data_IF_449976167441
#
_entry.id   IF_449976167441
#
_cell.length_a   1.000
_cell.length_b   1.000
_cell.length_c   1.000
_cell.angle_alpha   90.00
_cell.angle_beta   90.00
_cell.angle_gamma   90.00
#
_symmetry.space_group_name_H-M   'P 1'
#
loop_
_entity.id
_entity.type
_entity.pdbx_description
1 polymer ?
#
# COMPACT_ATOMS: atom_id res chain seq x y z
N UNK A 1 13.30 12.94 13.93
CA UNK A 1 11.94 11.55 13.78
C UNK A 1 12.02 11.12 12.25
N UNK A 2 11.99 9.67 12.07
CA UNK A 2 11.83 9.20 10.32
C UNK A 2 10.64 9.69 9.79
N UNK A 3 10.52 10.08 8.61
CA UNK A 3 9.00 10.93 8.35
C UNK A 3 8.79 9.64 7.32
N UNK A 4 7.34 9.61 7.00
CA UNK A 4 6.47 8.54 6.35
C UNK A 4 5.31 8.72 5.31
N UNK A 5 5.51 8.81 4.48
CA UNK A 5 4.02 9.18 3.80
C UNK A 5 3.33 8.08 3.79
N UNK A 6 2.04 8.40 4.18
CA UNK A 6 0.77 7.63 4.22
C UNK A 6 0.07 7.80 3.07
N UNK A 7 -0.37 6.77 2.23
CA UNK A 7 -1.30 6.83 1.28
C UNK A 7 -2.59 5.53 1.35
N UNK A 8 -3.80 6.25 1.36
CA UNK A 8 -4.80 6.15 1.49
C UNK A 8 -5.64 6.35 2.96
N UNK A 9 -6.33 5.67 3.69
CA UNK A 9 -6.73 6.18 5.11
C UNK A 9 -5.79 6.82 6.23
N UNK A 10 -5.35 7.71 5.94
CA UNK A 10 -4.45 8.68 6.48
C UNK A 10 -4.97 8.64 7.79
N UNK A 11 -6.14 8.46 8.80
CA UNK A 11 -6.06 9.16 9.77
C UNK A 11 -6.22 7.88 10.85
N UNK A 12 -6.53 7.03 10.08
CA UNK A 12 -7.07 5.35 10.34
C UNK A 12 -5.60 4.58 11.04
N UNK A 13 -4.13 5.14 10.43
CA UNK A 13 -3.20 4.59 9.98
C UNK A 13 -2.32 5.86 11.32
N UNK A 14 -2.13 6.93 10.90
CA UNK A 14 -1.46 7.82 12.22
C UNK A 14 -1.54 7.26 13.66
N UNK A 15 -2.20 7.30 14.19
CA UNK A 15 -1.97 7.29 15.41
C UNK A 15 -0.68 6.30 16.09
N UNK A 16 -1.01 4.86 15.35
CA UNK A 16 -0.05 3.77 15.93
C UNK A 16 1.50 3.74 14.93
N UNK A 17 1.69 4.38 13.71
CA UNK A 17 2.31 4.83 13.02
C UNK A 17 3.58 6.03 13.95
N UNK A 18 2.95 7.02 14.21
CA UNK A 18 3.81 8.00 15.30
C UNK A 18 3.98 7.19 16.89
N UNK A 19 3.65 6.53 16.94
CA UNK A 19 3.42 5.45 18.26
C UNK A 19 4.76 5.20 17.88
N UNK A 20 5.22 4.31 17.00
CA UNK A 20 6.00 3.82 16.61
C UNK A 20 7.30 4.17 16.25
N UNK A 21 7.18 5.64 16.90
CA UNK A 21 8.72 6.68 16.40
C UNK A 21 9.08 6.83 15.11
N UNK A 22 7.74 7.04 13.95
CA UNK A 22 7.78 7.82 12.80
C UNK A 22 6.86 9.45 13.04
N UNK A 23 7.18 10.16 12.17
CA UNK A 23 5.89 11.35 11.89
C UNK A 23 5.44 11.29 10.56
N UNK A 24 4.51 11.53 10.55
CA UNK A 24 3.03 10.98 9.49
C UNK A 24 3.12 12.58 8.71
N UNK A 25 4.03 12.63 7.49
CA UNK A 25 4.39 13.63 6.52
C UNK A 25 2.78 13.95 5.85
N UNK A 26 2.69 14.95 5.75
CA UNK A 26 1.19 15.68 5.48
C UNK A 26 1.69 16.88 4.50
N UNK A 27 1.56 16.56 3.19
CA UNK A 27 2.00 18.03 2.57
C UNK A 27 2.97 17.55 1.79
N UNK A 28 3.49 18.80 0.67
CA UNK A 28 4.79 18.26 -0.22
C UNK A 28 6.18 18.45 0.12
N UNK A 29 6.34 17.78 1.31
CA UNK A 29 7.47 17.22 2.21
C UNK A 29 7.98 15.79 1.59
N UNK A 30 9.60 15.69 0.92
CA UNK A 30 10.12 14.37 0.63
C UNK A 30 10.35 13.37 1.62
N UNK A 31 9.63 12.70 2.43
CA UNK A 31 9.89 11.51 3.26
C UNK A 31 10.19 10.61 2.13
N UNK A 32 11.13 9.69 2.63
CA UNK A 32 11.75 8.58 2.39
C UNK A 32 11.24 7.55 2.37
N UNK A 33 10.49 7.11 3.06
CA UNK A 33 9.72 6.07 3.55
C UNK A 33 8.24 6.07 3.07
N UNK A 34 7.75 4.80 2.52
CA UNK A 34 6.04 5.14 2.27
C UNK A 34 5.47 4.17 3.10
N UNK A 35 4.36 4.34 3.24
CA UNK A 35 3.04 3.39 3.34
C UNK A 35 1.89 3.23 3.00
N UNK A 36 1.61 2.41 2.01
CA UNK A 36 0.31 2.72 0.97
C UNK A 36 -0.43 1.24 1.57
N UNK A 37 -1.46 2.23 1.70
CA UNK A 37 -2.95 0.78 2.39
C UNK A 37 -4.10 1.14 1.46
N UNK A 38 -4.36 -0.25 0.78
CA UNK A 38 -5.15 -0.01 -0.03
C UNK A 38 -6.37 -0.52 0.20
N UNK A 39 -6.74 -0.68 1.38
CA UNK A 39 -7.79 -1.28 2.04
C UNK A 39 -9.37 -1.24 1.05
N UNK A 40 -10.15 -1.69 0.69
CA UNK A 40 -11.79 -1.48 0.68
C UNK A 40 -12.08 -0.65 1.69
N UNK A 41 -12.67 0.44 1.43
CA UNK A 41 -13.24 1.34 2.40
C UNK A 41 -14.30 1.12 3.37
N UNK A 42 -15.39 0.22 2.45
CA UNK A 42 -16.31 -1.08 2.71
C UNK A 42 -17.41 -0.25 2.30
N UNK A 43 -17.45 1.29 1.84
CA UNK A 43 -18.27 1.79 0.87
C UNK A 43 -19.13 1.16 0.32
N UNK A 44 -20.74 1.25 0.34
CA UNK A 44 -21.81 0.44 0.22
C UNK A 44 -21.79 0.56 -1.43
N UNK A 45 -21.46 1.72 -1.85
CA UNK A 45 -20.90 2.63 -3.23
C UNK A 45 -20.08 2.19 -3.95
N UNK A 46 -20.29 0.77 -5.38
CA UNK A 46 -18.73 0.45 -5.60
C UNK A 46 -17.81 1.55 -6.60
N UNK A 47 -18.31 2.85 -6.86
CA UNK A 47 -18.16 3.64 -7.26
C UNK A 47 -17.21 4.50 -6.06
N UNK A 48 -17.49 4.53 -5.12
CA UNK A 48 -16.83 4.98 -3.87
C UNK A 48 -15.56 4.33 -3.51
N UNK A 49 -16.13 2.86 -3.73
CA UNK A 49 -14.78 2.04 -3.13
C UNK A 49 -13.70 1.83 -4.08
N UNK A 50 -14.25 2.09 -5.73
CA UNK A 50 -12.75 2.19 -6.79
C UNK A 50 -12.05 3.24 -6.35
N UNK A 51 -12.83 4.42 -6.04
CA UNK A 51 -12.31 5.68 -5.71
C UNK A 51 -11.47 5.60 -4.94
N UNK A 52 -11.78 5.08 -3.49
CA UNK A 52 -10.83 4.84 -1.90
C UNK A 52 -9.56 4.01 -2.73
N UNK A 53 -9.56 2.96 -3.68
CA UNK A 53 -8.42 2.39 -3.71
C UNK A 53 -7.46 3.00 -5.06
N UNK A 54 -8.14 3.89 -5.63
CA UNK A 54 -7.47 4.10 -7.71
C UNK A 54 -6.74 5.22 -6.91
N UNK A 55 -7.37 6.49 -5.84
CA UNK A 55 -7.40 7.55 -5.69
C UNK A 55 -5.59 7.71 -5.07
N UNK A 56 -5.61 6.98 -3.86
CA UNK A 56 -4.32 6.54 -2.89
C UNK A 56 -3.33 6.05 -4.02
N UNK A 57 -3.54 5.19 -4.75
CA UNK A 57 -2.62 4.58 -5.73
C UNK A 57 -2.13 5.33 -6.87
N UNK A 58 -2.46 6.43 -7.16
CA UNK A 58 -2.45 6.93 -8.38
C UNK A 58 -1.00 8.28 -7.91
N UNK A 59 -1.77 8.76 -6.17
CA UNK A 59 -1.16 9.13 -5.49
C UNK A 59 0.51 8.99 -5.33
N UNK A 60 -0.17 7.80 -4.87
CA UNK A 60 1.44 6.86 -4.48
C UNK A 60 3.06 6.68 -6.09
N UNK A 61 1.65 6.42 -6.91
CA UNK A 61 2.67 5.96 -8.01
C UNK A 61 3.20 7.46 -8.41
N UNK A 62 2.71 8.22 -8.57
CA UNK A 62 2.99 9.63 -9.00
C UNK A 62 4.20 10.44 -8.07
N UNK A 63 4.01 9.72 -5.99
CA UNK A 63 5.00 10.72 -5.42
C UNK A 63 6.40 9.68 -6.04
N UNK A 64 6.16 8.22 -5.88
CA UNK A 64 7.63 7.52 -5.99
C UNK A 64 8.39 7.72 -7.48
N UNK A 65 7.57 8.19 -8.33
CA UNK A 65 8.00 8.61 -9.69
C UNK A 65 9.10 9.92 -9.62
N UNK A 66 8.38 10.66 -8.76
CA UNK A 66 9.09 12.29 -8.32
C UNK A 66 9.98 12.39 -7.26
N UNK A 67 9.85 11.41 -6.32
CA UNK A 67 10.25 11.92 -4.84
C UNK A 67 12.28 10.43 -4.69
N UNK A 68 12.44 10.83 -4.29
CA UNK A 68 13.94 9.85 -3.86
C UNK A 68 13.33 8.94 -2.32
N UNK A 69 12.50 7.72 -2.85
CA UNK A 69 11.76 7.10 -2.23
C UNK A 69 13.07 5.87 -1.95
N UNK A 70 13.23 5.43 -0.78
CA UNK A 70 13.94 4.31 -0.13
C UNK A 70 13.02 3.31 0.01
N UNK A 71 12.44 3.43 0.42
CA UNK A 71 11.74 1.92 1.46
C UNK A 71 9.91 2.42 0.80
N UNK A 72 9.53 1.08 0.48
CA UNK A 72 8.41 1.43 0.21
C UNK A 72 7.25 -0.12 0.88
N UNK A 73 6.12 0.13 1.93
CA UNK A 73 5.35 -0.59 2.24
C UNK A 73 4.23 -0.44 1.65
N UNK A 74 3.76 -1.75 1.01
CA UNK A 74 2.47 -2.25 0.59
C UNK A 74 1.61 -2.50 1.10
N UNK A 75 0.74 -2.12 2.04
CA UNK A 75 -0.34 -3.41 2.23
C UNK A 75 -1.88 -3.63 1.91
N UNK A 76 -1.78 -4.67 1.28
CA UNK A 76 -3.19 -5.16 0.56
C UNK A 76 -4.22 -6.28 1.69
N UNK A 77 -5.50 -6.58 0.89
CA UNK A 77 -6.15 -7.44 1.90
C UNK A 77 -6.43 -8.77 1.53
N UNK A 78 -5.20 -9.13 0.37
CA UNK A 78 -4.90 -10.40 -0.42
C UNK A 78 -6.25 -10.79 -1.37
N UNK A 79 -7.27 -9.72 -1.64
CA UNK A 79 -8.55 -10.46 -2.32
C UNK A 79 -8.53 -10.54 -3.53
N UNK A 80 -7.56 -9.48 -4.43
CA UNK A 80 -7.13 -10.14 -5.57
C UNK A 80 -6.44 -11.30 -5.79
N UNK A 81 -5.97 -11.92 -4.71
CA UNK A 81 -4.75 -13.36 -5.14
C UNK A 81 -5.99 -14.56 -4.43
N UNK A 82 -7.40 -14.12 -4.05
CA UNK A 82 -8.11 -15.43 -3.69
C UNK A 82 -9.48 -15.77 -4.64
N UNK A 83 -8.93 -16.59 -5.62
CA UNK A 83 -9.65 -16.74 -6.75
C UNK A 83 -9.48 -17.66 -8.24
N UNK A 84 -10.40 -18.03 -8.62
CA UNK A 84 -9.89 -18.90 -9.70
C UNK A 84 -9.22 -18.22 -11.12
N UNK A 85 -8.07 -18.37 -11.50
CA UNK A 85 -6.82 -17.95 -12.33
C UNK A 85 -7.59 -18.08 -13.78
N UNK A 86 -7.86 -17.04 -14.14
CA UNK A 86 -7.93 -16.47 -15.93
C UNK A 86 -7.35 -16.91 -16.73
N UNK A 87 -5.85 -16.63 -16.27
CA UNK A 87 -4.70 -17.41 -17.14
C UNK A 87 -3.54 -18.67 -16.31
N UNK A 88 -3.70 -19.81 -16.76
CA UNK A 88 -3.54 -20.81 -16.11
C UNK A 88 -1.81 -20.71 -16.33
N UNK A 89 -1.32 -20.86 -15.22
CA UNK A 89 0.30 -21.38 -15.09
C UNK A 89 1.41 -19.80 -15.59
N UNK A 90 0.69 -18.76 -14.94
CA UNK A 90 1.90 -17.34 -14.37
C UNK A 90 1.81 -17.41 -12.82
N UNK A 91 2.99 -17.38 -11.76
CA UNK A 91 2.94 -17.15 -10.62
C UNK A 91 2.92 -15.70 -10.21
N UNK A 92 2.89 -14.99 -11.27
CA UNK A 92 2.59 -13.18 -11.22
C UNK A 92 1.40 -13.03 -12.40
N UNK A 93 -0.07 -12.70 -11.88
CA UNK A 93 -0.75 -12.27 -12.07
C UNK A 93 -1.75 -11.91 -11.23
N UNK A 94 -2.11 -11.03 -10.80
CA UNK A 94 -3.61 -10.68 -10.04
C UNK A 94 -4.66 -11.14 -10.62
N UNK A 95 -5.63 -11.54 -9.86
CA UNK A 95 -6.88 -12.45 -10.20
C UNK A 95 -8.23 -11.64 -10.17
N UNK A 96 -8.74 -11.02 -11.42
CA UNK A 96 -9.88 -10.35 -11.34
C UNK A 96 -11.31 -11.26 -11.06
N UNK A 97 -11.38 -11.28 -9.82
CA UNK A 97 -12.49 -11.57 -9.08
C UNK A 97 -13.74 -10.93 -8.95
N UNK A 98 -13.42 -9.57 -8.72
CA UNK A 98 -14.01 -8.03 -8.59
C UNK A 98 -13.30 -7.03 -8.44
N UNK A 99 -13.72 -5.95 -8.08
CA UNK A 99 -13.16 -4.64 -7.75
C UNK A 99 -11.82 -4.58 -6.94
N UNK A 100 -11.89 -5.72 -6.11
CA UNK A 100 -10.62 -6.19 -5.05
C UNK A 100 -9.31 -6.90 -5.82
N UNK A 101 -10.10 -7.15 -7.35
CA UNK A 101 -8.76 -8.05 -7.90
C UNK A 101 -7.88 -6.62 -8.80
N UNK A 102 -8.41 -5.02 -9.18
CA UNK A 102 -7.78 -3.83 -9.28
C UNK A 102 -6.75 -3.77 -8.07
N UNK A 103 -6.93 -3.48 -6.82
CA UNK A 103 -6.05 -3.49 -6.11
C UNK A 103 -5.15 -4.12 -6.02
N UNK A 104 -5.38 -5.80 -6.08
CA UNK A 104 -3.83 -6.67 -6.36
C UNK A 104 -2.81 -6.13 -7.51
N UNK A 105 -3.90 -5.27 -8.15
CA UNK A 105 -2.81 -5.42 -9.48
C UNK A 105 -2.01 -4.62 -9.55
N UNK A 106 -3.21 -3.26 -9.03
CA UNK A 106 -2.35 -1.75 -8.73
C UNK A 106 -1.41 -1.78 -7.84
N UNK A 107 -1.23 -3.20 -6.78
CA UNK A 107 -0.36 -3.21 -6.03
C UNK A 107 1.25 -3.54 -6.64
N UNK A 108 1.13 -4.48 -7.64
CA UNK A 108 1.91 -5.23 -8.47
C UNK A 108 2.59 -3.83 -9.01
N UNK A 109 1.60 -3.01 -9.78
CA UNK A 109 2.37 -2.36 -10.62
C UNK A 109 3.20 -1.60 -10.27
N UNK A 110 2.55 -0.83 -8.88
CA UNK A 110 3.17 -0.06 -8.25
C UNK A 110 4.26 -0.45 -7.42
N UNK A 111 4.80 -1.56 -6.90
CA UNK A 111 5.40 -2.38 -6.52
C UNK A 111 6.48 -2.22 -7.83
N UNK A 112 6.52 -2.42 -8.81
CA UNK A 112 7.61 -2.74 -9.66
C UNK A 112 8.05 -1.22 -9.92
N UNK A 113 6.97 -0.18 -10.22
CA UNK A 113 7.56 1.00 -10.76
C UNK A 113 8.26 1.68 -9.42
N UNK A 114 7.83 1.17 -7.94
CA UNK A 114 9.24 1.77 -6.88
C UNK A 114 10.21 0.35 -6.50
N UNK A 115 10.58 -0.66 -7.22
CA UNK A 115 11.72 -1.22 -7.68
C UNK A 115 12.41 -0.44 -8.79
N UNK A 116 12.11 -0.25 -9.75
CA UNK A 116 12.78 0.31 -11.30
C UNK A 116 13.62 1.76 -10.44
N UNK A 117 12.34 1.96 -9.27
CA UNK A 117 13.32 3.41 -9.31
C UNK A 117 14.05 3.21 -7.75
N UNK A 118 14.70 2.38 -7.82
CA UNK A 118 15.40 1.76 -6.43
C UNK A 118 14.97 1.82 -4.99
N UNK A 119 14.09 1.53 -4.93
CA UNK A 119 12.93 1.74 -3.53
C UNK A 119 13.30 0.23 -3.00
N UNK A 120 13.46 -0.24 -2.08
CA UNK A 120 13.00 -1.55 -1.54
C UNK A 120 11.76 -1.68 -0.85
N UNK A 121 10.52 -2.68 -1.60
CA UNK A 121 9.65 -2.68 -1.99
C UNK A 121 9.16 -4.41 -0.61
N UNK A 122 8.43 -4.17 0.53
CA UNK A 122 7.94 -5.11 1.20
C UNK A 122 6.58 -4.98 0.79
N UNK A 123 5.96 -5.94 0.48
CA UNK A 123 4.24 -6.30 0.38
C UNK A 123 4.05 -7.08 2.28
N UNK A 124 3.23 -6.62 2.23
CA UNK A 124 2.12 -6.81 3.44
C UNK A 124 1.03 -7.58 3.45
N UNK A 125 0.53 -8.81 3.46
CA UNK A 125 -1.16 -8.95 3.73
C UNK A 125 -1.55 -8.84 4.91
N UNK A 126 -2.97 -8.51 4.53
CA UNK A 126 -3.94 -8.71 5.96
C UNK A 126 -4.25 -7.01 6.52
N UNK A 127 -5.00 -6.95 7.82
CA UNK A 127 -5.78 -5.70 7.98
C UNK A 127 -5.05 -5.11 9.45
N UNK A 128 -4.50 -4.12 9.43
CA UNK A 128 -3.35 -3.45 10.50
C UNK A 128 -4.37 -2.77 11.13
N UNK A 129 -5.89 -2.17 11.04
CA UNK A 129 -6.42 -1.87 12.24
C UNK A 129 -6.95 -3.46 13.03
N UNK A 130 -7.32 -4.25 12.19
CA UNK A 130 -7.65 -5.57 13.59
C UNK A 130 -6.43 -6.02 13.63
N UNK A 131 -5.43 -6.55 12.96
CA UNK A 131 -4.38 -7.26 13.26
C UNK A 131 -3.13 -6.66 14.10
N UNK A 132 -2.65 -6.71 15.20
CA UNK A 132 -1.65 -6.18 15.96
C UNK A 132 -0.08 -6.65 15.16
N UNK A 133 -0.35 -7.99 14.23
CA UNK A 133 1.05 -8.56 13.69
C UNK A 133 1.27 -7.97 12.57
N UNK A 134 0.37 -7.32 12.35
CA UNK A 134 0.28 -6.43 10.98
C UNK A 134 0.96 -5.11 10.94
N UNK A 135 0.24 -4.75 12.02
CA UNK A 135 1.75 -3.29 12.01
C UNK A 135 3.08 -3.53 12.52
N UNK A 136 3.16 -4.64 13.17
CA UNK A 136 4.65 -5.33 13.61
C UNK A 136 5.20 -5.60 12.81
N UNK A 137 4.63 -6.15 11.46
CA UNK A 137 5.41 -6.67 10.30
C UNK A 137 5.65 -5.14 9.54
N UNK A 138 4.25 -4.11 9.29
CA UNK A 138 4.47 -2.99 8.88
C UNK A 138 5.74 -2.38 9.46
N UNK A 139 5.55 -1.49 10.92
CA UNK A 139 6.64 -1.58 11.40
C UNK A 139 8.09 -1.40 11.26
N UNK A 140 8.48 -3.21 11.20
CA UNK A 140 9.62 -3.74 11.05
C UNK A 140 10.27 -3.40 9.72
N UNK A 141 9.06 -3.89 8.75
CA UNK A 141 9.24 -3.26 7.12
C UNK A 141 9.81 -1.89 6.91
N UNK A 142 8.63 -0.54 7.29
CA UNK A 142 9.42 0.71 7.36
C UNK A 142 10.54 1.28 8.33
N UNK A 143 10.98 0.38 9.25
CA UNK A 143 12.35 0.41 9.83
C UNK A 143 13.39 -0.11 8.98
N UNK A 144 13.46 -1.03 7.88
CA UNK A 144 14.64 -1.60 6.79
C UNK A 144 15.48 -0.24 6.23
N UNK A 145 16.35 -0.53 6.03
CA UNK A 145 17.43 0.60 5.43
C UNK A 145 18.20 0.21 4.71
#
# INVERSE_FOLDING_TARGET
MVRVRVFGDVASHQEWVEQSGFEVSSGDEDPSRVLICTYDNQAEDPLVRLEGTITPMREAMTFVLRKEVKCVVLVTDGAGYAGSRKVPNTPSSATFVDVHGMGSLTSEVLANIAINAGAQVTVVQGNPLTQGEIRTAIIEALKQT
#
